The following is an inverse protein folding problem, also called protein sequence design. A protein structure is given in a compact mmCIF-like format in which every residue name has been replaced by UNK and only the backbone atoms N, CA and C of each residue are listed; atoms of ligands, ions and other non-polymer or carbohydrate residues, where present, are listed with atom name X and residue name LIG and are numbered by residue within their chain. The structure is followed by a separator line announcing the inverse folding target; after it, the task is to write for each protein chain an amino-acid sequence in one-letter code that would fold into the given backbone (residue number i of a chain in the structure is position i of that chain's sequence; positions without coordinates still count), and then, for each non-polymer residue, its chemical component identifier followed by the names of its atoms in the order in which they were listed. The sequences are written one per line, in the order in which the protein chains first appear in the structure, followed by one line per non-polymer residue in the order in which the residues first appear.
data_IF_194493771916
#
_entry.id   IF_194493771916
#
_cell.length_a   1.000
_cell.length_b   1.000
_cell.length_c   1.000
_cell.angle_alpha   90.00
_cell.angle_beta   90.00
_cell.angle_gamma   90.00
#
_symmetry.space_group_name_H-M   'P 1'
#
loop_
_entity.id
_entity.type
_entity.pdbx_description
1 polymer ?
#
# COMPACT_ATOMS: atom_id res chain seq x y z
N UNK A 1 -27.26 3.27 7.37
CA UNK A 1 -25.67 2.61 7.48
C UNK A 1 -25.11 2.48 5.75
N UNK A 2 -25.93 1.59 5.26
CA UNK A 2 -25.56 1.71 3.70
C UNK A 2 -25.29 3.03 3.20
N UNK A 3 -25.63 4.27 3.06
CA UNK A 3 -25.01 5.46 2.53
C UNK A 3 -23.68 5.65 2.93
N UNK A 4 -23.67 5.64 4.30
CA UNK A 4 -22.08 6.01 5.35
C UNK A 4 -20.73 4.90 4.36
N UNK A 5 -21.46 4.01 4.24
CA UNK A 5 -20.54 2.94 3.23
C UNK A 5 -20.30 3.17 1.76
N UNK A 6 -21.25 3.56 1.66
CA UNK A 6 -21.34 4.12 -0.08
C UNK A 6 -20.16 5.44 -0.34
N UNK A 7 -20.59 6.47 0.67
CA UNK A 7 -19.65 7.58 1.42
C UNK A 7 -18.07 7.56 1.25
N UNK A 8 -18.07 6.21 2.30
CA UNK A 8 -16.79 6.15 2.17
C UNK A 8 -15.69 5.50 1.60
N UNK A 9 -16.39 4.41 0.78
CA UNK A 9 -15.74 3.69 -0.41
C UNK A 9 -15.39 4.55 -1.39
N UNK A 10 -16.65 6.07 -2.12
CA UNK A 10 -16.16 6.40 -2.66
C UNK A 10 -15.16 7.83 -2.73
N UNK A 11 -15.06 8.26 -1.26
CA UNK A 11 -14.28 9.07 -0.86
C UNK A 11 -12.81 8.29 -1.05
N UNK A 12 -12.85 7.17 -0.41
CA UNK A 12 -11.24 5.72 -0.49
C UNK A 12 -10.63 5.97 -2.05
N UNK A 13 -11.84 6.02 -2.99
CA UNK A 13 -11.55 5.55 -4.49
C UNK A 13 -11.20 6.64 -5.09
N UNK A 14 -11.98 8.13 -4.47
CA UNK A 14 -11.59 9.44 -5.22
C UNK A 14 -9.90 9.50 -4.66
N UNK A 15 -9.77 9.60 -3.02
CA UNK A 15 -8.66 9.86 -2.77
C UNK A 15 -7.52 8.81 -3.46
N UNK A 16 -7.65 7.88 -3.86
CA UNK A 16 -6.50 6.43 -4.81
C UNK A 16 -6.19 7.08 -5.69
N UNK A 17 -7.30 7.45 -6.29
CA UNK A 17 -7.51 8.16 -8.05
C UNK A 17 -6.48 9.50 -7.88
N UNK A 18 -6.48 10.52 -7.09
CA UNK A 18 -5.97 11.99 -6.69
C UNK A 18 -4.14 11.53 -6.65
N UNK A 19 -3.99 10.39 -5.68
CA UNK A 19 -2.70 9.85 -5.54
C UNK A 19 -2.40 9.69 -6.88
N UNK A 20 -2.80 8.59 -7.26
CA UNK A 20 -2.03 7.84 -8.92
C UNK A 20 -2.21 9.19 -9.51
N UNK A 21 -2.69 9.79 -10.11
CA UNK A 21 -2.83 10.96 -10.99
C UNK A 21 -1.30 11.86 -10.61
N UNK A 22 -1.19 12.02 -9.01
CA UNK A 22 -0.03 12.72 -8.57
C UNK A 22 1.32 12.70 -8.91
N UNK A 23 1.06 11.06 -8.76
CA UNK A 23 2.80 10.41 -8.98
C UNK A 23 2.83 10.28 -10.43
N UNK A 24 1.29 9.86 -10.86
CA UNK A 24 1.96 9.55 -12.84
C UNK A 24 1.94 11.06 -13.24
N UNK A 25 2.23 11.87 -12.54
CA UNK A 25 2.45 13.66 -13.20
C UNK A 25 3.80 13.81 -12.66
N UNK A 26 3.99 13.59 -11.21
CA UNK A 26 5.62 13.84 -10.94
C UNK A 26 6.63 13.22 -11.46
N UNK A 27 6.31 11.90 -11.60
CA UNK A 27 7.41 10.79 -12.62
C UNK A 27 7.21 11.12 -13.87
N UNK A 28 6.08 11.56 -14.32
CA UNK A 28 6.30 12.05 -16.13
C UNK A 28 6.96 13.14 -15.82
N UNK A 29 6.55 14.34 -15.41
CA UNK A 29 7.80 15.36 -15.34
C UNK A 29 8.91 15.06 -14.95
N UNK A 30 9.37 14.72 -14.26
CA UNK A 30 10.84 14.20 -13.53
C UNK A 30 11.40 13.87 -14.89
N UNK A 31 10.74 12.76 -15.67
CA UNK A 31 11.20 11.43 -16.78
C UNK A 31 10.85 13.13 -17.66
N UNK A 32 10.13 13.72 -17.91
CA UNK A 32 10.29 14.62 -19.65
C UNK A 32 11.48 15.63 -18.79
N UNK A 33 11.30 16.05 -17.80
CA UNK A 33 13.00 17.02 -17.72
C UNK A 33 14.02 15.99 -17.54
N UNK A 34 14.11 15.30 -16.98
CA UNK A 34 15.28 14.33 -17.27
C UNK A 34 16.33 14.14 -18.93
N UNK A 35 14.98 13.99 -19.60
CA UNK A 35 15.03 13.39 -20.98
C UNK A 35 15.20 15.00 -22.02
N UNK A 36 14.71 15.97 -21.58
CA UNK A 36 14.49 17.29 -22.50
C UNK A 36 15.40 17.75 -22.11
N UNK A 37 15.83 18.66 -20.72
CA UNK A 37 16.63 19.50 -20.37
C UNK A 37 17.81 18.87 -19.47
N UNK A 38 18.18 17.69 -19.61
CA UNK A 38 18.93 17.00 -18.49
C UNK A 38 18.97 17.39 -17.18
N UNK A 39 17.87 18.01 -16.68
CA UNK A 39 17.59 18.37 -15.16
C UNK A 39 16.72 17.24 -15.01
N UNK A 40 16.95 16.67 -13.45
CA UNK A 40 15.86 16.15 -12.49
C UNK A 40 15.42 16.83 -11.46
N UNK A 41 13.60 15.82 -11.08
CA UNK A 41 13.29 16.48 -9.60
C UNK A 41 14.13 15.83 -8.75
N UNK A 42 15.03 16.17 -7.95
CA UNK A 42 15.56 14.81 -6.49
C UNK A 42 14.77 14.09 -6.01
N UNK A 43 13.44 14.59 -5.72
CA UNK A 43 12.44 14.48 -4.78
C UNK A 43 11.42 13.81 -5.49
N UNK A 44 11.71 13.94 -6.74
CA UNK A 44 10.02 12.64 -7.51
C UNK A 44 10.24 11.42 -7.16
N UNK A 45 11.42 10.83 -6.64
CA UNK A 45 11.45 9.36 -6.86
C UNK A 45 10.94 9.38 -5.63
N UNK A 46 11.38 9.91 -4.65
CA UNK A 46 10.99 9.65 -2.77
C UNK A 46 9.46 10.01 -3.09
N UNK A 47 8.66 10.88 -3.50
CA UNK A 47 7.40 11.29 -3.61
C UNK A 47 6.57 10.08 -4.10
N UNK A 48 6.89 9.97 -5.31
CA UNK A 48 6.36 8.60 -5.85
C UNK A 48 6.08 7.47 -4.95
N UNK A 49 7.55 7.26 -4.39
CA UNK A 49 7.65 5.99 -3.50
C UNK A 49 6.35 6.43 -2.12
N UNK A 50 6.29 7.41 -1.32
CA UNK A 50 5.41 7.74 -0.60
C UNK A 50 3.91 7.57 -1.09
N UNK A 51 3.52 8.04 -2.36
CA UNK A 51 2.41 7.96 -2.93
C UNK A 51 2.06 6.40 -3.54
N UNK A 52 2.87 5.70 -3.75
CA UNK A 52 2.58 4.09 -4.05
C UNK A 52 2.57 3.23 -2.41
N UNK A 53 3.38 3.80 -1.30
CA UNK A 53 3.01 3.06 0.09
C UNK A 53 1.37 3.40 0.50
N UNK A 54 1.11 4.57 0.27
CA UNK A 54 0.10 5.00 0.78
C UNK A 54 -1.07 4.42 -0.55
N UNK A 55 -1.33 4.90 -1.58
CA UNK A 55 -2.09 3.85 -2.36
C UNK A 55 -2.48 2.16 -2.06
N UNK A 56 -1.11 1.40 -1.82
CA UNK A 56 -1.20 0.05 -1.76
C UNK A 56 -1.75 -0.13 -0.70
N UNK A 57 -1.70 0.39 0.57
CA UNK A 57 -2.42 0.51 2.09
C UNK A 57 -3.72 1.04 2.22
N UNK A 58 -4.02 2.29 1.64
CA UNK A 58 -5.43 2.56 1.14
C UNK A 58 -6.25 1.94 0.06
N UNK A 59 -5.80 1.68 -0.80
CA UNK A 59 -6.25 0.46 -2.01
C UNK A 59 -6.85 -1.23 -1.43
N UNK A 60 -5.99 -1.99 -0.86
CA UNK A 60 -6.22 -2.96 -0.29
C UNK A 60 -7.45 -3.11 0.07
N UNK A 61 -8.13 -2.58 0.89
CA UNK A 61 -9.24 -2.71 1.64
C UNK A 61 -10.57 -2.78 0.49
N UNK A 62 -10.01 -1.89 -0.63
CA UNK A 62 -10.69 -1.51 -1.94
C UNK A 62 -10.96 -3.18 -2.61
N UNK A 63 -10.04 -3.39 -3.04
CA UNK A 63 -9.39 -4.21 -3.73
C UNK A 63 -9.78 -5.87 -3.04
N UNK A 64 -10.26 -5.94 -1.88
CA UNK A 64 -10.39 -6.85 -1.39
C UNK A 64 -12.11 -7.83 -1.32
N UNK A 65 -12.82 -6.12 -1.17
CA UNK A 65 -13.79 -6.16 -1.27
C UNK A 65 -14.90 -6.33 -2.49
N UNK A 66 -13.84 -6.03 -3.55
CA UNK A 66 -14.33 -6.66 -4.98
C UNK A 66 -13.85 -8.14 -5.06
N UNK A 67 -12.23 -8.60 -4.28
CA UNK A 67 -12.03 -10.05 -4.45
C UNK A 67 -10.99 -9.78 -5.81
N UNK A 68 -10.60 -8.65 -5.51
CA UNK A 68 -9.45 -8.66 -7.16
C UNK A 68 -8.13 -8.76 -6.36
N UNK A 69 -7.80 -8.93 -5.05
CA UNK A 69 -6.57 -10.16 -4.89
C UNK A 69 -6.40 -11.39 -5.83
N UNK A 70 -5.47 -11.77 -6.31
CA UNK A 70 -4.92 -13.06 -6.92
C UNK A 70 -5.28 -14.13 -5.83
N UNK A 71 -6.11 -15.13 -6.00
CA UNK A 71 -6.19 -16.14 -5.17
C UNK A 71 -5.97 -17.32 -6.10
N UNK A 72 -5.01 -18.55 -5.82
CA UNK A 72 -4.82 -19.75 -6.13
C UNK A 72 -5.52 -20.85 -5.61
N UNK A 73 -6.68 -21.45 -6.13
CA UNK A 73 -7.75 -21.76 -5.06
C UNK A 73 -7.89 -23.38 -5.12
N UNK A 74 -6.58 -24.04 -5.95
CA UNK A 74 -6.45 -25.34 -6.77
C UNK A 74 -6.65 -26.55 -5.43
N UNK A 75 -5.27 -26.25 -4.35
CA UNK A 75 -5.45 -26.50 -3.13
C UNK A 75 -6.77 -26.80 -2.27
N UNK A 76 -7.05 -25.25 -2.01
CA UNK A 76 -8.34 -25.66 -1.03
C UNK A 76 -9.57 -26.12 -1.61
N UNK A 77 -9.67 -26.05 -3.37
CA UNK A 77 -11.11 -26.82 -3.58
C UNK A 77 -10.54 -28.30 -4.25
N UNK A 78 -9.37 -28.66 -4.03
CA UNK A 78 -9.10 -30.09 -3.40
C UNK A 78 -9.69 -30.80 -1.95
N UNK A 79 -9.53 -30.07 -1.41
CA UNK A 79 -9.90 -30.34 -0.09
C UNK A 79 -11.58 -30.83 0.38
N UNK A 80 -12.02 -31.52 0.84
CA UNK A 80 -12.55 -32.25 1.94
C UNK A 80 -13.24 -30.64 2.79
N UNK A 81 -14.23 -30.53 2.97
CA UNK A 81 -15.09 -29.56 4.14
C UNK A 81 -14.03 -29.20 5.59
N UNK A 82 -13.71 -30.25 6.32
CA UNK A 82 -12.67 -29.81 7.52
C UNK A 82 -11.63 -29.38 6.75
N UNK A 83 -11.14 -30.11 5.73
CA UNK A 83 -9.59 -29.76 5.33
C UNK A 83 -9.51 -27.98 4.60
N UNK A 84 -10.54 -27.01 4.50
CA UNK A 84 -10.64 -26.37 3.50
C UNK A 84 -10.88 -25.62 4.81
N UNK A 85 -11.43 -25.34 6.09
CA UNK A 85 -11.61 -24.63 7.00
C UNK A 85 -10.14 -24.90 7.75
N UNK A 86 -9.41 -25.80 8.10
CA UNK A 86 -8.38 -25.94 8.68
C UNK A 86 -7.38 -25.20 7.59
N UNK A 87 -7.09 -25.47 6.62
CA UNK A 87 -6.40 -24.33 5.57
C UNK A 87 -6.71 -23.15 5.55
N UNK A 88 -7.97 -22.56 5.71
CA UNK A 88 -7.95 -21.28 6.11
C UNK A 88 -7.56 -20.94 7.59
N UNK A 89 -8.06 -21.57 8.36
CA UNK A 89 -7.75 -21.09 9.63
C UNK A 89 -5.92 -20.95 10.07
N UNK A 90 -5.23 -21.58 9.33
CA UNK A 90 -3.69 -21.70 8.98
C UNK A 90 -3.52 -21.19 8.36
N UNK A 91 -3.95 -20.31 7.09
CA UNK A 91 -3.62 -19.13 6.40
C UNK A 91 -3.80 -17.62 7.15
N UNK A 92 -4.97 -18.08 8.00
CA UNK A 92 -5.29 -16.44 8.52
C UNK A 92 -4.59 -16.25 9.87
N UNK A 93 -4.09 -17.71 10.59
CA UNK A 93 -2.87 -17.54 11.71
C UNK A 93 -1.59 -17.26 10.88
N UNK A 94 -0.92 -17.82 10.22
CA UNK A 94 -0.29 -17.22 9.72
C UNK A 94 0.16 -15.92 9.52
N UNK A 95 -1.13 -15.55 8.28
CA UNK A 95 -0.68 -14.07 8.40
C UNK A 95 -1.16 -13.16 9.53
N UNK A 96 -1.73 -12.91 10.76
CA UNK A 96 -1.68 -12.68 11.46
C UNK A 96 -0.16 -12.99 12.42
N UNK A 97 0.24 -13.75 12.45
CA UNK A 97 2.02 -13.53 12.76
C UNK A 97 1.75 -13.15 12.02
N UNK A 98 2.26 -13.18 10.64
CA UNK A 98 2.94 -12.25 10.16
C UNK A 98 2.60 -10.73 9.68
N UNK A 99 1.71 -9.97 10.25
CA UNK A 99 1.50 -8.77 10.03
C UNK A 99 1.48 -8.63 11.77
N UNK A 100 1.35 -9.22 12.66
CA UNK A 100 2.29 -8.68 14.27
C UNK A 100 3.59 -8.84 14.30
N UNK A 101 4.16 -9.66 13.20
CA UNK A 101 5.83 -9.40 13.20
C UNK A 101 6.50 -7.79 12.48
N UNK A 102 5.51 -7.89 11.21
CA UNK A 102 5.96 -6.65 10.58
C UNK A 102 5.07 -5.12 11.32
N UNK A 103 4.38 -5.23 12.44
CA UNK A 103 4.20 -4.09 13.08
C UNK A 103 5.16 -4.26 14.26
N UNK A 104 5.74 -4.89 14.96
CA UNK A 104 6.92 -5.35 15.72
C UNK A 104 7.80 -4.59 14.94
N UNK A 105 8.47 -5.08 13.92
CA UNK A 105 9.51 -4.93 13.32
C UNK A 105 9.41 -3.66 12.62
N UNK A 106 8.32 -2.44 12.36
CA UNK A 106 7.77 -1.45 11.89
C UNK A 106 8.09 -0.25 13.06
N UNK A 107 7.78 -0.75 14.63
CA UNK A 107 7.81 0.15 15.25
C UNK A 107 9.30 0.46 15.61
N UNK A 108 10.51 -0.71 15.80
CA UNK A 108 11.49 -0.85 15.79
C UNK A 108 12.45 0.25 15.34
N UNK A 109 11.58 0.25 13.91
CA UNK A 109 12.69 0.55 12.77
C UNK A 109 11.94 2.72 12.83
N UNK A 110 10.44 3.23 13.15
CA UNK A 110 10.46 4.28 13.40
C UNK A 110 11.26 5.01 14.42
N UNK A 111 11.34 4.02 16.02
CA UNK A 111 11.85 4.60 16.81
C UNK A 111 13.73 4.97 16.14
N UNK A 112 14.20 4.21 15.28
CA UNK A 112 15.59 4.29 15.31
C UNK A 112 15.73 5.45 13.93
N UNK A 113 14.39 5.63 13.30
CA UNK A 113 14.44 6.72 12.29
C UNK A 113 14.38 7.93 12.64
N UNK A 114 13.57 8.05 13.92
CA UNK A 114 12.77 9.06 14.52
C UNK A 114 14.04 10.37 14.47
N UNK A 115 15.17 10.63 14.07
CA UNK A 115 15.92 11.67 14.45
C UNK A 115 16.23 11.66 12.45
N UNK A 116 15.71 11.19 11.50
CA UNK A 116 16.45 10.95 10.37
C UNK A 116 15.32 11.68 9.61
N UNK A 117 15.93 12.72 8.99
CA UNK A 117 14.84 13.10 7.27
C UNK A 117 15.40 12.49 6.09
N UNK A 118 14.43 12.46 5.76
CA UNK A 118 14.35 11.80 3.70
C UNK A 118 15.17 13.10 3.36
N UNK A 119 16.30 12.03 2.18
CA UNK A 119 17.45 13.01 2.06
C UNK A 119 17.02 14.27 0.82
N UNK A 120 15.62 14.19 0.06
CA UNK A 120 15.71 14.80 -0.89
C UNK A 120 14.52 15.57 -0.15
N UNK A 121 13.00 15.46 0.37
CA UNK A 121 12.31 16.23 1.00
C UNK A 121 12.65 17.06 2.15
N UNK A 122 13.56 16.09 3.16
CA UNK A 122 13.82 16.74 4.58
C UNK A 122 12.45 16.83 5.20
N UNK A 123 11.42 15.21 4.95
CA UNK A 123 10.39 15.30 5.74
C UNK A 123 11.27 14.51 7.10
N UNK A 124 10.63 14.86 8.28
CA UNK A 124 11.05 13.80 9.20
C UNK A 124 9.92 12.72 9.29
N UNK A 125 10.99 11.49 9.51
CA UNK A 125 10.02 10.16 9.84
C UNK A 125 9.20 10.13 11.04
N UNK A 126 8.60 11.30 11.62
CA UNK A 126 7.84 11.50 12.90
C UNK A 126 6.08 11.22 12.23
N UNK A 127 5.72 10.18 12.32
CA UNK A 127 4.59 10.16 12.54
C UNK A 127 3.93 9.35 13.21
#
# INVERSE_FOLDING_TARGET
MKRLETIFVALNGWALILMLSAMTLVVGANITLRYVTAHSLPWADEAARYLMIWMTFGGAGLVLRTGGHVAITNLQDALPSMGQKLLRAGIALGLLVFFGFMVYVGIQYAQRMQYQVTPALRMPFLY
#
